data_IF_265660335928
#
_entry.id   IF_265660335928
#
_cell.length_a   1.000
_cell.length_b   1.000
_cell.length_c   1.000
_cell.angle_alpha   90.00
_cell.angle_beta   90.00
_cell.angle_gamma   90.00
#
_symmetry.space_group_name_H-M   'P 1'
#
loop_
_entity.id
_entity.type
_entity.pdbx_description
1 polymer ?
#
# COMPACT_ATOMS: atom_id res chain seq x y z
N UNK A 1 -4.38 -4.64 -40.48
CA UNK A 1 -2.98 -4.14 -39.42
C UNK A 1 -2.89 -3.11 -38.40
N UNK A 2 -3.27 -2.88 -37.82
CA UNK A 2 -2.75 -2.13 -36.49
C UNK A 2 -2.81 -2.88 -34.90
N UNK A 3 -1.89 -3.52 -35.29
CA UNK A 3 -2.03 -4.56 -33.33
C UNK A 3 0.24 -4.13 -33.68
N UNK A 4 0.46 -3.16 -32.73
CA UNK A 4 1.70 -2.55 -32.06
C UNK A 4 2.28 -1.58 -31.53
N UNK A 5 1.11 -0.62 -30.88
CA UNK A 5 1.30 0.06 -30.16
C UNK A 5 0.84 0.07 -28.71
N UNK A 6 0.62 -1.13 -28.15
CA UNK A 6 0.26 -1.24 -26.64
C UNK A 6 1.62 -1.69 -26.05
N UNK A 7 2.19 -2.38 -26.57
CA UNK A 7 3.48 -2.79 -25.83
C UNK A 7 4.48 -2.10 -25.50
N UNK A 8 4.72 -0.89 -26.18
CA UNK A 8 5.90 -0.06 -25.41
C UNK A 8 5.34 1.53 -24.13
N UNK A 9 4.34 1.35 -24.20
CA UNK A 9 3.59 1.99 -23.35
C UNK A 9 3.83 1.23 -21.68
N UNK A 10 3.44 -0.13 -21.69
CA UNK A 10 3.55 -0.80 -20.68
C UNK A 10 4.42 -1.43 -19.94
N UNK A 11 5.80 -0.86 -20.91
CA UNK A 11 7.32 -1.21 -20.72
C UNK A 11 7.79 0.11 -19.83
N UNK A 12 7.53 0.94 -20.39
CA UNK A 12 8.14 2.42 -19.61
C UNK A 12 7.08 2.58 -18.33
N UNK A 13 6.33 2.10 -18.48
CA UNK A 13 5.15 2.47 -16.98
C UNK A 13 5.74 1.63 -15.62
N UNK A 14 5.92 0.05 -16.47
CA UNK A 14 6.75 -0.40 -15.58
C UNK A 14 8.25 -0.30 -14.71
N UNK A 15 8.94 0.63 -15.97
CA UNK A 15 10.28 0.74 -15.26
C UNK A 15 10.29 2.24 -14.28
N UNK A 16 9.31 3.21 -14.69
CA UNK A 16 8.77 3.95 -13.74
C UNK A 16 8.32 3.66 -12.43
N UNK A 17 7.47 2.56 -12.81
CA UNK A 17 7.01 2.06 -11.00
C UNK A 17 7.98 1.43 -10.41
N UNK A 18 9.06 0.54 -10.87
CA UNK A 18 10.35 0.03 -10.27
C UNK A 18 11.18 1.54 -10.08
N UNK A 19 11.35 2.49 -10.50
CA UNK A 19 12.31 2.70 -10.09
C UNK A 19 11.65 4.20 -8.69
N UNK A 20 10.36 4.15 -8.93
CA UNK A 20 9.23 4.57 -7.72
C UNK A 20 9.86 3.92 -6.65
N UNK A 21 9.68 2.51 -7.03
CA UNK A 21 9.99 1.93 -5.64
C UNK A 21 11.39 1.64 -4.85
N UNK A 22 12.41 2.10 -5.77
CA UNK A 22 13.71 2.32 -5.35
C UNK A 22 14.46 3.93 -4.83
N UNK A 23 13.17 4.66 -4.79
CA UNK A 23 13.87 6.15 -4.64
C UNK A 23 14.74 5.99 -3.69
N UNK A 24 15.80 6.54 -4.18
CA UNK A 24 16.69 6.43 -2.87
C UNK A 24 16.85 7.73 -1.93
N UNK A 25 15.88 9.10 -2.23
CA UNK A 25 15.89 10.20 -1.38
C UNK A 25 14.95 9.32 -0.36
N UNK A 26 13.51 9.12 -0.70
CA UNK A 26 12.62 8.74 -0.10
C UNK A 26 12.99 7.49 0.93
N UNK A 27 14.22 6.35 0.64
CA UNK A 27 14.32 5.18 1.19
C UNK A 27 15.99 6.44 2.89
N UNK A 28 16.68 6.95 1.68
CA UNK A 28 17.05 7.89 2.96
C UNK A 28 16.53 9.12 3.54
N UNK A 29 15.28 9.35 3.43
CA UNK A 29 14.33 10.13 4.59
C UNK A 29 13.76 9.20 5.58
N UNK A 30 13.45 8.16 5.07
CA UNK A 30 12.81 6.86 5.90
C UNK A 30 13.55 6.24 7.25
N UNK A 31 15.20 5.99 6.65
CA UNK A 31 16.70 5.86 7.32
C UNK A 31 16.40 7.27 8.43
N UNK A 32 16.67 8.31 7.74
CA UNK A 32 16.97 9.52 8.99
C UNK A 32 15.93 9.62 9.79
N UNK A 33 15.02 9.38 9.80
CA UNK A 33 13.74 9.22 10.36
C UNK A 33 14.02 8.30 11.76
N UNK A 34 14.38 6.83 11.21
CA UNK A 34 14.16 5.89 12.01
C UNK A 34 15.69 6.34 13.16
N UNK A 35 16.31 6.91 12.47
CA UNK A 35 18.08 6.85 13.14
C UNK A 35 18.01 8.58 14.29
N UNK A 36 17.11 9.03 13.76
CA UNK A 36 16.47 10.12 14.54
C UNK A 36 15.78 9.82 15.85
N UNK A 37 14.60 8.75 15.69
CA UNK A 37 13.72 8.54 16.71
C UNK A 37 14.72 7.29 17.68
N UNK A 38 15.84 6.91 16.83
CA UNK A 38 16.57 5.86 18.27
C UNK A 38 17.54 6.96 19.02
N UNK A 39 17.89 8.06 18.67
CA UNK A 39 18.24 9.46 19.38
C UNK A 39 17.69 10.09 20.10
N UNK A 40 15.90 10.22 20.51
CA UNK A 40 14.86 10.79 20.87
C UNK A 40 15.62 12.18 20.12
N UNK A 41 16.04 12.48 19.01
CA UNK A 41 15.68 13.51 18.46
C UNK A 41 13.91 13.79 17.75
N UNK A 42 12.93 14.09 18.33
CA UNK A 42 12.13 14.07 17.46
C UNK A 42 12.03 15.18 16.56
N UNK A 43 12.14 16.38 16.61
CA UNK A 43 12.04 17.59 15.90
C UNK A 43 13.04 16.95 14.44
N UNK A 44 14.29 16.24 14.18
CA UNK A 44 14.98 15.57 13.19
C UNK A 44 13.94 14.84 12.71
N UNK A 45 13.33 14.18 13.67
CA UNK A 45 12.72 12.64 13.16
C UNK A 45 11.04 13.22 12.42
N UNK A 46 10.64 14.35 12.69
CA UNK A 46 9.45 15.13 12.45
C UNK A 46 9.82 15.62 10.74
N UNK A 47 10.68 16.08 10.99
CA UNK A 47 11.22 16.62 9.67
C UNK A 47 11.98 15.39 8.77
N UNK A 48 12.33 14.61 8.89
CA UNK A 48 12.60 13.35 7.81
C UNK A 48 11.40 12.68 7.54
N UNK A 49 10.38 12.74 8.67
CA UNK A 49 9.10 12.03 8.04
C UNK A 49 8.19 13.16 7.12
N UNK A 50 8.14 14.24 6.93
CA UNK A 50 7.98 15.17 6.35
C UNK A 50 8.44 15.10 5.05
N UNK A 51 9.77 14.86 4.88
CA UNK A 51 10.61 14.42 3.27
C UNK A 51 10.01 13.30 3.10
N UNK A 52 10.48 12.15 3.57
CA UNK A 52 9.69 10.91 3.52
C UNK A 52 8.19 11.15 2.82
N UNK A 53 7.48 11.76 3.36
CA UNK A 53 5.84 11.76 2.93
C UNK A 53 5.42 12.50 1.69
N UNK A 54 6.42 13.54 1.24
CA UNK A 54 6.61 14.50 0.46
C UNK A 54 6.97 13.60 -0.63
N UNK A 55 8.18 13.01 -0.65
CA UNK A 55 9.05 12.12 -1.77
C UNK A 55 7.86 10.89 -2.06
N UNK A 56 7.34 10.50 -0.63
CA UNK A 56 6.10 8.91 -0.81
C UNK A 56 4.73 9.06 -2.02
N UNK A 57 4.45 10.48 -1.67
CA UNK A 57 3.25 11.18 -2.31
C UNK A 57 3.52 11.66 -3.90
N UNK A 58 5.20 11.81 -3.69
CA UNK A 58 5.22 12.39 -5.60
C UNK A 58 5.41 11.13 -6.59
N UNK A 59 5.40 9.78 -5.69
CA UNK A 59 5.41 9.03 -6.74
C UNK A 59 4.38 8.23 -7.20
N UNK A 60 4.28 7.40 -8.99
CA UNK A 60 3.09 7.25 -9.20
C UNK A 60 2.92 5.89 -8.45
N UNK A 61 3.69 5.22 -7.46
CA UNK A 61 3.70 3.55 -7.29
C UNK A 61 2.78 3.81 -6.09
N UNK A 62 2.25 2.74 -5.56
CA UNK A 62 1.07 2.59 -3.93
C UNK A 62 2.77 2.45 -2.88
N UNK A 63 3.99 2.06 -3.75
CA UNK A 63 4.66 1.68 -2.38
C UNK A 63 5.04 3.43 -1.44
N UNK A 64 5.35 4.35 -2.03
CA UNK A 64 5.38 5.30 -1.25
C UNK A 64 4.49 5.85 -0.48
N UNK A 65 3.30 6.06 -0.75
CA UNK A 65 2.09 6.60 0.37
C UNK A 65 2.35 5.31 1.15
N UNK A 66 2.02 4.29 1.48
CA UNK A 66 2.32 3.21 2.30
C UNK A 66 3.26 3.49 3.31
N UNK A 67 4.65 3.03 2.91
CA UNK A 67 6.11 3.66 3.43
C UNK A 67 5.54 4.49 4.47
N UNK A 68 5.10 5.93 4.09
CA UNK A 68 4.96 7.07 4.60
C UNK A 68 3.61 6.84 5.38
N UNK A 69 2.72 5.93 5.37
CA UNK A 69 1.85 5.49 6.11
C UNK A 69 2.40 4.92 7.38
N UNK A 70 2.83 3.99 7.10
CA UNK A 70 3.68 3.16 8.31
C UNK A 70 5.19 3.98 9.28
N UNK A 71 5.35 5.29 8.22
CA UNK A 71 6.36 6.32 8.99
C UNK A 71 5.72 7.03 10.28
N UNK A 72 4.27 7.57 9.63
CA UNK A 72 3.80 7.91 10.81
C UNK A 72 3.17 7.69 11.56
N UNK A 73 2.87 5.74 11.56
CA UNK A 73 2.51 5.65 12.85
C UNK A 73 3.62 5.02 13.55
N UNK A 74 5.02 4.88 13.25
CA UNK A 74 6.14 4.51 14.08
C UNK A 74 6.55 6.04 14.63
N UNK A 75 6.30 6.95 13.74
CA UNK A 75 6.91 8.41 14.58
C UNK A 75 5.54 8.48 15.76
N UNK A 76 4.72 8.67 15.42
CA UNK A 76 3.29 8.40 16.61
C UNK A 76 3.79 7.66 17.88
N UNK A 77 4.23 6.66 17.54
CA UNK A 77 4.31 5.50 18.25
C UNK A 77 5.57 6.15 19.62
N UNK A 78 6.39 6.63 18.95
CA UNK A 78 7.69 7.16 20.10
C UNK A 78 7.17 8.53 20.89
N UNK A 79 6.27 8.97 20.25
CA UNK A 79 5.89 10.33 21.05
C UNK A 79 4.10 10.17 21.45
N UNK A 80 3.75 8.96 21.49
CA UNK A 80 2.45 8.63 22.61
C UNK A 80 1.31 9.08 21.97
N UNK A 81 1.35 9.57 20.16
CA UNK A 81 0.37 10.35 19.23
C UNK A 81 -0.26 9.58 18.53
N UNK A 82 -0.24 8.07 18.87
CA UNK A 82 -0.82 6.92 17.70
C UNK A 82 -2.07 7.44 17.37
N UNK A 83 -3.53 8.18 18.21
CA UNK A 83 -4.58 8.49 17.92
C UNK A 83 -4.33 9.24 17.14
N UNK A 84 -4.58 10.71 17.71
CA UNK A 84 -3.97 12.09 16.22
C UNK A 84 -3.31 11.59 14.84
N UNK A 85 -2.42 10.59 14.71
CA UNK A 85 -2.05 9.81 13.53
C UNK A 85 -2.90 9.17 12.86
N UNK A 86 -3.78 8.61 13.16
CA UNK A 86 -4.65 6.93 12.88
C UNK A 86 -5.10 8.26 11.45
N UNK A 87 -5.16 9.46 11.60
CA UNK A 87 -6.71 10.05 10.52
C UNK A 87 -5.59 9.92 9.53
N UNK A 88 -4.87 10.76 9.63
CA UNK A 88 -3.18 11.60 8.36
C UNK A 88 -2.87 9.69 7.93
N UNK A 89 -2.49 8.86 8.77
CA UNK A 89 -2.38 6.80 8.21
C UNK A 89 -3.23 6.90 7.40
N UNK A 90 -4.29 6.90 7.88
CA UNK A 90 -5.83 6.25 6.84
C UNK A 90 -5.32 6.97 5.64
N UNK A 91 -5.72 8.73 5.42
CA UNK A 91 -5.57 9.12 4.07
C UNK A 91 -3.95 8.86 3.15
N UNK A 92 -3.02 8.41 3.97
CA UNK A 92 -2.04 7.82 3.43
C UNK A 92 -2.03 6.29 2.73
N UNK A 93 -2.85 5.51 3.42
CA UNK A 93 -3.09 4.48 2.75
C UNK A 93 -4.45 3.93 1.69
N UNK A 94 -4.78 4.81 2.22
CA UNK A 94 -5.99 5.38 0.65
C UNK A 94 -5.65 5.41 -0.37
N UNK A 95 -4.63 6.46 -0.53
CA UNK A 95 -4.10 7.01 -1.55
C UNK A 95 -3.06 5.44 -2.14
N UNK A 96 -2.00 4.99 -1.28
CA UNK A 96 -1.66 3.55 -1.58
C UNK A 96 -2.58 2.56 -2.24
N UNK A 97 -3.74 2.39 -1.74
CA UNK A 97 -4.75 1.85 -2.35
C UNK A 97 -5.15 1.73 -3.64
N UNK A 98 -5.34 2.92 -3.84
CA UNK A 98 -6.17 3.56 -5.14
C UNK A 98 -4.71 3.26 -6.43
N UNK A 99 -3.39 3.72 -6.02
CA UNK A 99 -2.66 3.26 -6.94
C UNK A 99 -2.89 2.09 -6.97
N UNK A 100 -2.67 1.01 -5.87
CA UNK A 100 -2.69 -0.10 -6.06
C UNK A 100 -3.61 -0.83 -7.19
N UNK A 101 -4.55 -0.78 -6.83
CA UNK A 101 -5.66 -0.36 -8.19
C UNK A 101 -5.30 -0.21 -9.25
N UNK A 102 -5.13 0.96 -9.35
CA UNK A 102 -4.43 1.63 -10.91
C UNK A 102 -3.87 0.87 -12.07
N UNK A 103 -2.52 0.42 -10.81
CA UNK A 103 -1.81 -0.55 -11.47
C UNK A 103 -2.23 -2.43 -11.69
N UNK A 104 -3.12 -2.36 -11.09
CA UNK A 104 -3.39 -4.11 -10.93
C UNK A 104 -2.39 -4.64 -10.24
N UNK A 105 -1.71 -4.15 -8.71
CA UNK A 105 -1.28 -4.73 -7.58
C UNK A 105 -1.68 -5.25 -6.87
N UNK A 106 -1.67 -6.67 -6.59
CA UNK A 106 -2.86 -7.48 -5.28
C UNK A 106 -1.26 -7.31 -4.24
N UNK A 107 -0.12 -7.17 -3.88
CA UNK A 107 0.34 -6.74 -2.69
C UNK A 107 -0.02 -5.52 -2.56
N UNK A 108 -0.06 -4.68 -3.12
CA UNK A 108 -0.67 -3.05 -2.63
C UNK A 108 -1.79 -3.02 -1.79
N UNK A 109 -2.94 -3.79 -2.88
CA UNK A 109 -3.90 -3.60 -1.72
C UNK A 109 -4.02 -4.41 -0.77
N UNK A 110 -3.14 -5.07 -0.42
CA UNK A 110 -2.90 -6.78 0.58
C UNK A 110 -2.69 -5.54 1.79
N UNK A 111 -1.55 -4.86 1.02
CA UNK A 111 -0.21 -3.90 2.16
C UNK A 111 -1.61 -3.06 2.52
N UNK A 112 -2.49 -2.46 2.06
CA UNK A 112 -3.34 -1.26 2.44
C UNK A 112 -4.16 -2.10 3.49
N UNK A 113 -4.55 -3.33 3.12
CA UNK A 113 -5.69 -4.04 3.92
C UNK A 113 -5.18 -4.27 5.46
N UNK A 114 -4.08 -4.57 5.38
CA UNK A 114 -3.05 -4.68 6.65
C UNK A 114 -3.09 -3.76 7.59
N UNK A 115 -2.69 -2.23 6.59
CA UNK A 115 -2.35 -0.77 6.87
C UNK A 115 -3.81 -0.75 7.94
N UNK A 116 -5.25 -0.53 7.29
CA UNK A 116 -6.24 -0.13 8.02
C UNK A 116 -6.78 -1.13 8.98
N UNK A 117 -6.39 -2.63 9.15
CA UNK A 117 -6.53 -3.52 9.80
C UNK A 117 -5.55 -3.20 11.39
N UNK A 118 -4.55 -2.69 11.10
CA UNK A 118 -3.98 -2.24 12.02
C UNK A 118 -4.27 -0.91 12.70
N UNK A 119 -4.68 0.29 11.91
CA UNK A 119 -5.59 1.46 12.65
C UNK A 119 -7.32 0.81 13.27
N UNK A 120 -7.37 -0.41 13.07
CA UNK A 120 -9.18 -0.91 13.74
C UNK A 120 -10.02 -0.29 12.39
N UNK A 121 -9.38 0.39 11.45
CA UNK A 121 -10.36 0.27 10.55
C UNK A 121 -11.24 -0.65 9.58
N UNK A 122 -11.82 -1.91 10.52
CA UNK A 122 -12.01 -2.93 9.83
C UNK A 122 -12.72 -2.53 8.51
N UNK A 123 -13.80 -2.28 7.88
CA UNK A 123 -14.91 -2.24 7.21
C UNK A 123 -13.39 -1.38 5.75
N UNK A 124 -12.64 -0.65 6.35
CA UNK A 124 -11.98 -0.43 4.82
C UNK A 124 -10.92 -1.16 4.47
N UNK A 125 -10.47 -2.15 6.04
CA UNK A 125 -9.71 -3.46 5.44
C UNK A 125 -10.29 -4.59 4.53
N UNK A 126 -11.36 -4.89 5.11
CA UNK A 126 -12.36 -5.44 4.18
C UNK A 126 -12.33 -5.05 2.69
N UNK A 127 -12.51 -3.85 2.48
CA UNK A 127 -12.43 -3.35 0.88
C UNK A 127 -11.45 -3.34 0.64
N UNK A 128 -10.73 -3.27 1.01
CA UNK A 128 -9.18 -3.71 0.53
C UNK A 128 -8.74 -4.91 -0.02
N UNK A 129 -9.47 -5.58 0.88
CA UNK A 129 -9.31 -7.07 0.26
C UNK A 129 -10.21 -7.90 -0.51
N UNK A 130 -11.24 -7.17 -0.71
CA UNK A 130 -12.11 -7.45 -1.47
C UNK A 130 -11.69 -6.23 -3.44
N UNK A 131 -10.98 -5.76 -3.17
CA UNK A 131 -10.44 -5.16 -4.28
C UNK A 131 -8.84 -6.25 -4.67
N UNK A 132 -8.36 -6.62 -3.48
CA UNK A 132 -7.07 -7.08 -4.12
C UNK A 132 -7.69 -8.73 -4.78
N UNK A 133 -8.79 -9.14 -3.96
CA UNK A 133 -9.46 -10.29 -4.54
C UNK A 133 -9.80 -10.18 -6.46
N UNK A 134 -10.33 -8.81 -6.35
CA UNK A 134 -10.71 -8.66 -8.20
C UNK A 134 -9.35 -8.52 -8.21
N UNK A 135 -8.42 -7.96 -8.45
CA UNK A 135 -7.00 -7.92 -8.79
C UNK A 135 -6.59 -9.58 -9.01
N UNK A 136 -6.81 -9.87 -8.37
CA UNK A 136 -5.92 -11.60 -8.56
C UNK A 136 -7.01 -12.08 -9.12
N UNK A 137 -8.03 -12.27 -9.22
CA UNK A 137 -9.33 -12.90 -10.36
C UNK A 137 -8.39 -12.53 -11.66
N UNK A 138 -8.42 -11.16 -12.18
CA UNK A 138 -7.68 -10.51 -13.25
C UNK A 138 -7.03 -11.07 -13.74
N UNK A 139 -5.74 -11.31 -12.82
CA UNK A 139 -4.01 -11.73 -13.12
C UNK A 139 -4.62 -13.35 -13.54
N UNK A 140 -5.45 -14.17 -13.35
CA UNK A 140 -5.49 -15.29 -13.42
C UNK A 140 -4.40 -16.36 -12.51
N UNK A 141 -3.80 -15.98 -11.79
CA UNK A 141 -2.54 -16.01 -11.04
C UNK A 141 -3.02 -17.58 -9.85
N UNK A 142 -2.57 -18.38 -9.55
CA UNK A 142 -3.40 -19.10 -8.92
C UNK A 142 -2.28 -18.50 -7.07
N UNK A 143 -0.97 -18.31 -7.29
CA UNK A 143 -0.67 -17.41 -6.16
C UNK A 143 -0.61 -16.57 -6.02
N UNK A 144 -1.56 -15.44 -6.76
CA UNK A 144 -2.14 -14.03 -5.94
C UNK A 144 -3.22 -14.19 -4.96
N UNK A 145 -3.97 -15.53 -5.69
CA UNK A 145 -5.33 -15.89 -5.08
C UNK A 145 -5.05 -16.56 -3.56
N UNK A 146 -4.11 -17.69 -3.79
CA UNK A 146 -3.54 -18.04 -2.10
C UNK A 146 -2.95 -16.99 -1.63
N UNK A 147 -2.52 -15.71 -2.00
CA UNK A 147 -2.05 -15.04 -1.32
C UNK A 147 -3.34 -13.78 -0.78
N UNK A 148 -4.07 -13.88 -1.16
CA UNK A 148 -5.36 -13.27 -0.79
C UNK A 148 -5.81 -14.18 0.24
N UNK A 149 -6.13 -14.95 0.17
CA UNK A 149 -7.28 -16.29 0.94
C UNK A 149 -6.18 -16.21 2.46
N UNK A 150 -4.65 -16.51 2.37
CA UNK A 150 -3.73 -15.90 3.71
C UNK A 150 -3.81 -14.60 4.45
N UNK A 151 -3.58 -13.60 3.66
CA UNK A 151 -3.61 -12.21 4.51
C UNK A 151 -5.66 -12.42 4.76
N UNK A 152 -6.47 -12.43 4.17
CA UNK A 152 -7.57 -12.75 4.77
C UNK A 152 -8.07 -13.49 6.28
N UNK A 153 -7.76 -14.89 6.30
CA UNK A 153 -7.50 -15.90 6.81
C UNK A 153 -6.50 -15.15 8.25
N UNK A 154 -5.54 -14.31 8.19
CA UNK A 154 -4.48 -13.36 8.90
C UNK A 154 -5.13 -12.38 9.74
N UNK A 155 -6.02 -11.80 8.80
CA UNK A 155 -6.97 -10.82 9.47
C UNK A 155 -8.12 -11.29 10.09
N UNK A 156 -8.99 -12.41 10.10
CA UNK A 156 -9.78 -13.49 10.53
C UNK A 156 -11.06 -11.94 9.40
N UNK A 157 -10.84 -11.62 8.35
CA UNK A 157 -11.91 -10.88 7.91
C UNK A 157 -12.38 -12.06 6.71
N UNK A 158 -13.19 -12.13 6.26
CA UNK A 158 -14.07 -12.64 5.03
C UNK A 158 -13.12 -11.89 3.62
N UNK A 159 -12.56 -13.50 3.13
CA UNK A 159 -12.03 -13.10 1.86
C UNK A 159 -13.57 -13.03 0.91
N UNK A 160 -13.15 -12.54 -0.46
CA UNK A 160 -14.53 -11.90 -0.99
C UNK A 160 -14.80 -14.01 -1.51
N UNK A 161 -16.21 -14.12 -1.01
CA UNK A 161 -16.76 -15.48 -1.23
C UNK A 161 -16.31 -16.01 -3.01
N UNK A 162 -16.33 -17.02 -3.23
CA UNK A 162 -16.41 -17.65 -4.79
C UNK A 162 -17.00 -16.76 -5.26
N UNK A 163 -17.39 -16.72 -6.69
CA UNK A 163 -18.53 -16.15 -7.42
C UNK A 163 -18.92 -17.24 -7.90
N UNK A 164 -20.58 -17.42 -7.41
CA UNK A 164 -21.04 -18.50 -7.97
C UNK A 164 -21.47 -18.66 -9.25
N UNK A 165 -20.70 -20.41 -9.47
CA UNK A 165 -21.19 -20.28 -10.45
C UNK A 165 -22.17 -20.21 -11.25
N UNK A 166 -22.33 -19.85 -12.82
CA UNK A 166 -24.34 -19.40 -13.12
C UNK A 166 -25.08 -20.79 -12.93
N UNK A 167 -25.55 -20.63 -12.31
CA UNK A 167 -26.82 -21.83 -12.33
C UNK A 167 -27.25 -21.49 -13.53
N UNK A 168 -27.11 -22.43 -14.27
CA UNK A 168 -27.98 -22.56 -15.49
C UNK A 168 -29.26 -23.55 -15.24
N UNK A 169 -30.34 -22.96 -16.03
CA UNK A 169 -31.45 -23.21 -16.20
C UNK A 169 -31.79 -23.01 -17.65
#
# INVERSE_FOLDING_TARGET
MIAGLVALASMAGARGRLADARDPQRLAALAAMDEALARYDVPAAVQAWRQARELGLRTRGWRGPAEAADAELRLAAVIERVDEAKRNARELWLVALFRARAEGAVDGALNAAEGFARLGDRDAAVLALRIADKLAARSGAEADRAHVRLVAERLALPAAAPASAPSGS
#
